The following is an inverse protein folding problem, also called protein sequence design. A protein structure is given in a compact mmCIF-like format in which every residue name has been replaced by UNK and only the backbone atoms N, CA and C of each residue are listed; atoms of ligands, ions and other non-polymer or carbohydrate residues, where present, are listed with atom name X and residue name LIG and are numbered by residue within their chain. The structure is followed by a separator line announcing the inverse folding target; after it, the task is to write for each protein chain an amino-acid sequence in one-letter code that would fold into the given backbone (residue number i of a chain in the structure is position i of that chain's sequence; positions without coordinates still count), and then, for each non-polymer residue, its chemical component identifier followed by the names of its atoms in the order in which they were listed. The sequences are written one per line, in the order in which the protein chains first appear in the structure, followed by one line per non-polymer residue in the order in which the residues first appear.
data_IF_526577646901
#
_entry.id   IF_526577646901
#
_cell.length_a   1.000
_cell.length_b   1.000
_cell.length_c   1.000
_cell.angle_alpha   90.00
_cell.angle_beta   90.00
_cell.angle_gamma   90.00
#
_symmetry.space_group_name_H-M   'P 1'
#
loop_
_entity.id
_entity.type
_entity.pdbx_description
1 polymer ?
#
# COMPACT_ATOMS: atom_id res chain seq x y z
N UNK A 1 -1.74 -10.43 13.89
CA UNK A 1 -2.00 -9.18 13.65
C UNK A 1 -0.92 -8.71 12.25
N UNK A 2 -2.20 -7.80 11.73
CA UNK A 2 -1.13 -7.34 10.18
C UNK A 2 -0.90 -5.77 10.19
N UNK A 3 0.82 -6.03 10.08
CA UNK A 3 1.09 -4.39 10.14
C UNK A 3 2.04 -3.84 8.79
N UNK A 4 0.92 -2.68 7.85
CA UNK A 4 1.07 -2.51 6.60
C UNK A 4 1.61 -1.36 6.50
N UNK A 5 3.23 -1.17 6.12
CA UNK A 5 3.83 -0.29 5.77
C UNK A 5 3.83 0.46 4.48
N UNK A 6 3.73 2.03 4.48
CA UNK A 6 3.26 2.33 2.91
C UNK A 6 4.29 3.18 2.47
N UNK A 7 5.16 3.14 1.59
CA UNK A 7 6.21 4.09 0.71
C UNK A 7 5.68 4.22 -0.41
N UNK A 8 5.82 5.86 -0.64
CA UNK A 8 5.28 6.65 -2.13
C UNK A 8 6.11 7.66 -2.44
N UNK A 9 5.97 7.83 -3.63
CA UNK A 9 6.27 8.71 -4.68
C UNK A 9 5.90 8.84 -5.81
N UNK A 10 5.90 10.27 -6.33
CA UNK A 10 4.95 11.23 -7.66
C UNK A 10 3.92 11.94 -6.69
N UNK A 11 2.91 12.58 -7.53
CA UNK A 11 2.25 13.86 -7.45
C UNK A 11 1.04 13.19 -6.54
N UNK A 12 1.40 12.65 -5.37
CA UNK A 12 0.33 11.67 -4.25
C UNK A 12 0.57 13.38 -3.42
N UNK A 13 -0.55 13.58 -2.60
CA UNK A 13 -0.34 14.55 -1.64
C UNK A 13 -0.01 13.43 -0.26
N UNK A 14 0.69 13.93 0.72
CA UNK A 14 0.74 12.89 2.19
C UNK A 14 -0.76 12.37 2.66
N UNK A 15 -1.53 13.54 2.53
CA UNK A 15 -2.72 13.96 3.48
C UNK A 15 -3.39 12.56 2.19
N UNK A 16 -3.59 12.52 1.13
CA UNK A 16 -4.37 11.40 0.34
C UNK A 16 -3.56 9.90 1.12
N UNK A 17 -2.22 9.54 0.87
CA UNK A 17 -2.08 8.75 2.01
C UNK A 17 -2.37 8.39 3.36
N UNK A 18 -2.37 9.23 3.66
CA UNK A 18 -2.91 9.04 5.45
C UNK A 18 -4.11 8.98 5.33
N UNK A 19 -4.94 9.17 4.68
CA UNK A 19 -6.85 8.84 4.78
C UNK A 19 -6.78 7.81 4.03
N UNK A 20 -5.93 6.93 3.15
CA UNK A 20 -5.82 5.67 2.92
C UNK A 20 -5.13 4.87 4.32
N UNK A 21 -4.30 5.15 4.84
CA UNK A 21 -3.90 4.40 6.38
C UNK A 21 -4.99 4.44 7.17
N UNK A 22 -5.84 5.36 7.54
CA UNK A 22 -6.99 5.86 8.28
C UNK A 22 -8.12 4.77 7.99
N UNK A 23 -8.19 4.17 6.35
CA UNK A 23 -8.73 3.11 6.40
C UNK A 23 -8.13 1.73 6.61
N UNK A 24 -7.33 1.60 6.42
CA UNK A 24 -6.83 0.32 7.08
C UNK A 24 -6.74 0.13 8.92
N UNK A 25 -7.04 1.25 9.08
CA UNK A 25 -7.03 1.13 10.87
C UNK A 25 -8.27 0.77 11.26
N UNK A 26 -9.31 1.23 10.48
CA UNK A 26 -10.59 1.08 10.47
C UNK A 26 -10.74 -0.62 10.67
N UNK A 27 -9.99 -1.28 9.66
CA UNK A 27 -9.99 -2.76 9.74
C UNK A 27 -8.87 -3.54 10.93
N UNK A 28 -8.68 -2.87 11.63
CA UNK A 28 -8.20 -3.60 13.06
C UNK A 28 -5.98 -3.76 12.52
N UNK A 29 -6.10 -3.16 11.29
CA UNK A 29 -4.58 -3.30 10.91
C UNK A 29 -3.79 -2.18 11.16
N UNK A 30 -2.72 -2.47 11.96
CA UNK A 30 -1.87 -1.20 11.94
C UNK A 30 -1.21 -0.92 10.39
N UNK A 31 -1.26 0.49 10.89
CA UNK A 31 -0.59 1.42 9.80
C UNK A 31 -0.02 2.24 9.93
N UNK A 32 1.48 2.16 10.08
CA UNK A 32 2.46 3.46 10.73
C UNK A 32 2.35 4.36 9.75
N UNK A 33 3.03 5.85 10.01
CA UNK A 33 3.13 6.38 9.48
C UNK A 33 3.60 6.06 8.30
N UNK A 34 3.23 6.58 6.63
CA UNK A 34 3.74 6.89 5.31
C UNK A 34 5.18 7.34 5.13
N UNK A 35 5.48 6.75 4.98
CA UNK A 35 7.33 6.88 4.45
C UNK A 35 6.79 7.50 2.92
N UNK A 36 7.75 8.55 2.66
CA UNK A 36 7.99 9.40 1.07
C UNK A 36 9.24 8.58 0.38
N UNK A 37 9.58 8.20 -0.43
CA UNK A 37 11.10 6.86 -0.36
C UNK A 37 11.32 7.61 -2.23
N UNK A 38 12.16 8.28 -2.15
CA UNK A 38 12.65 8.27 -3.53
C UNK A 38 13.18 7.31 -3.59
N UNK A 39 13.30 6.81 -5.42
CA UNK A 39 14.34 5.66 -6.17
C UNK A 39 13.04 5.41 -6.82
N UNK A 40 13.35 4.53 -8.13
CA UNK A 40 12.95 4.03 -8.95
C UNK A 40 11.95 2.95 -9.23
N UNK A 41 10.33 2.69 -8.51
CA UNK A 41 9.80 1.65 -8.42
C UNK A 41 8.42 1.73 -8.83
N UNK A 42 7.81 0.73 -9.15
CA UNK A 42 6.31 0.51 -9.80
C UNK A 42 5.48 0.34 -8.41
N UNK A 43 3.92 0.22 -8.72
CA UNK A 43 2.97 0.03 -7.59
C UNK A 43 3.01 -1.42 -7.67
N UNK A 44 3.48 -1.82 -6.12
CA UNK A 44 3.20 -3.23 -5.78
C UNK A 44 3.19 -3.27 -3.87
N UNK A 45 2.86 -4.04 -3.76
CA UNK A 45 2.13 -4.87 -2.38
C UNK A 45 3.03 -6.00 -2.22
N UNK A 46 4.24 -5.71 -1.42
CA UNK A 46 4.75 -6.99 -0.84
C UNK A 46 4.45 -7.91 -0.05
N UNK A 47 4.55 -9.01 0.66
CA UNK A 47 4.21 -9.87 1.25
C UNK A 47 5.06 -10.94 1.39
N UNK A 48 5.32 -11.12 2.61
CA UNK A 48 7.01 -12.39 3.23
C UNK A 48 6.50 -13.58 3.42
N UNK A 49 5.44 -14.17 3.93
CA UNK A 49 4.63 -14.86 4.08
C UNK A 49 3.65 -15.70 3.47
N UNK A 50 3.67 -16.81 3.33
CA UNK A 50 2.49 -17.59 2.15
C UNK A 50 1.46 -17.35 3.25
N UNK A 51 0.90 -17.86 4.29
CA UNK A 51 0.31 -17.63 5.49
C UNK A 51 -0.58 -15.55 4.45
N UNK A 52 0.06 -15.09 4.45
CA UNK A 52 -0.42 -13.71 4.30
C UNK A 52 -0.68 -13.60 2.84
N UNK A 53 -0.86 -14.20 1.96
CA UNK A 53 -1.62 -14.26 0.32
C UNK A 53 -2.97 -13.84 0.46
N UNK A 54 -3.72 -14.50 1.20
CA UNK A 54 -5.06 -14.01 1.47
C UNK A 54 -5.60 -12.52 1.76
N UNK A 55 -4.84 -12.24 2.97
CA UNK A 55 -4.59 -10.89 3.27
C UNK A 55 -4.00 -9.75 2.32
N UNK A 56 -2.76 -9.73 1.78
CA UNK A 56 -2.36 -9.06 0.74
C UNK A 56 -3.13 -8.80 -0.15
N UNK A 57 -4.06 -9.92 -1.03
CA UNK A 57 -4.86 -9.67 -2.10
C UNK A 57 -5.61 -8.75 -1.34
N UNK A 58 -6.45 -8.89 0.07
CA UNK A 58 -7.56 -7.74 0.48
C UNK A 58 -6.88 -7.04 -0.20
N UNK A 59 -6.02 -6.65 1.01
CA UNK A 59 -5.26 -5.00 0.79
C UNK A 59 -4.52 -4.39 -0.32
N UNK A 60 -4.64 -5.39 -1.23
CA UNK A 60 -4.20 -5.32 -3.06
C UNK A 60 -5.78 -4.10 -3.24
N UNK A 61 -6.65 -4.72 -3.17
CA UNK A 61 -7.88 -4.93 -3.60
C UNK A 61 -8.69 -3.17 -2.87
N UNK A 62 -8.33 -3.31 -1.83
CA UNK A 62 -8.64 -1.93 -1.18
C UNK A 62 -7.62 -0.76 -1.33
N UNK A 63 -6.50 -1.11 -1.65
CA UNK A 63 -5.88 0.23 -2.13
C UNK A 63 -6.49 0.76 -3.75
N UNK A 64 -6.32 -0.55 -4.75
CA UNK A 64 -6.67 -0.28 -5.99
C UNK A 64 -7.91 0.73 -5.99
N UNK A 65 -9.18 -0.29 -5.10
CA UNK A 65 -10.32 1.08 -4.72
C UNK A 65 -10.06 2.66 -4.59
N UNK A 66 -9.33 2.64 -3.65
CA UNK A 66 -9.14 3.71 -2.81
C UNK A 66 -8.19 4.29 -4.41
N UNK A 67 -6.91 3.96 -4.54
CA UNK A 67 -6.63 4.85 -5.58
C UNK A 67 -7.89 5.43 -7.03
N UNK A 68 -8.29 4.65 -7.27
CA UNK A 68 -9.15 4.52 -8.20
C UNK A 68 -10.30 5.62 -7.94
N UNK A 69 -10.70 5.41 -6.71
CA UNK A 69 -12.03 6.89 -6.15
C UNK A 69 -11.29 8.29 -6.41
N UNK A 70 -9.97 8.67 -5.98
CA UNK A 70 -9.13 9.31 -5.80
C UNK A 70 -8.55 9.70 -7.05
N UNK A 71 -9.21 9.27 -8.40
CA UNK A 71 -8.42 9.34 -10.14
C UNK A 71 -7.53 9.43 -9.93
N UNK A 72 -6.69 8.53 -9.61
CA UNK A 72 -5.11 8.20 -9.38
C UNK A 72 -4.46 8.15 -10.73
N UNK A 73 -3.58 8.33 -11.53
CA UNK A 73 -3.46 7.67 -12.80
C UNK A 73 -2.08 6.50 -12.09
N UNK A 74 -2.49 5.55 -12.91
CA UNK A 74 -1.78 4.03 -12.66
C UNK A 74 -2.34 3.67 -11.34
N UNK A 75 -3.54 3.07 -11.11
CA UNK A 75 -3.78 2.75 -9.86
C UNK A 75 -3.83 0.90 -9.70
N UNK A 76 -3.41 0.18 -10.47
CA UNK A 76 -3.04 -1.00 -10.36
C UNK A 76 -1.69 -1.29 -9.91
N UNK A 77 -1.95 -2.60 -8.77
CA UNK A 77 -0.75 -2.82 -7.62
C UNK A 77 -0.64 -4.21 -8.21
N UNK A 78 0.44 -4.49 -8.14
CA UNK A 78 1.39 -5.56 -8.28
C UNK A 78 1.44 -6.56 -7.03
N UNK A 79 1.15 -7.79 -7.01
CA UNK A 79 1.43 -8.37 -5.78
C UNK A 79 2.51 -9.42 -6.14
N UNK A 80 3.41 -8.99 -5.13
CA UNK A 80 5.11 -9.55 -5.14
C UNK A 80 4.95 -10.27 -4.27
N UNK A 81 5.55 -11.59 -4.42
CA UNK A 81 5.71 -12.40 -2.99
C UNK A 81 6.94 -12.60 -3.01
N UNK A 82 7.81 -12.24 -1.55
CA UNK A 82 9.11 -11.90 -1.21
C UNK A 82 9.59 -13.36 -0.26
N UNK A 83 10.32 -14.00 -1.42
CA UNK A 83 10.99 -15.65 -1.15
C UNK A 83 11.81 -15.18 -0.01
N UNK A 84 12.39 -15.33 0.95
CA UNK A 84 13.87 -15.39 1.91
C UNK A 84 13.86 -13.80 2.55
N UNK A 85 12.60 -14.05 2.90
CA UNK A 85 12.75 -12.69 3.96
C UNK A 85 12.49 -12.97 5.64
N UNK A 86 13.45 -12.95 6.65
CA UNK A 86 13.46 -13.28 7.52
C UNK A 86 12.43 -12.29 8.27
N UNK A 87 11.10 -12.02 7.66
CA UNK A 87 9.93 -11.12 8.28
C UNK A 87 8.85 -12.14 8.96
N UNK A 88 8.42 -11.09 10.03
CA UNK A 88 7.29 -11.83 10.85
C UNK A 88 5.70 -12.14 9.95
N UNK A 89 5.13 -12.98 10.15
CA UNK A 89 3.79 -13.13 9.85
C UNK A 89 3.19 -12.04 10.09
N UNK A 90 2.41 -11.76 8.95
CA UNK A 90 1.53 -10.03 9.33
C UNK A 90 1.88 -8.85 8.65
N UNK A 91 3.07 -9.06 7.94
CA UNK A 91 4.39 -7.89 7.89
C UNK A 91 3.74 -7.59 5.91
N UNK A 92 3.15 -6.41 5.83
CA UNK A 92 2.95 -5.84 4.54
C UNK A 92 3.50 -4.60 4.04
N UNK A 93 4.50 -4.64 2.98
CA UNK A 93 4.50 -3.22 2.32
C UNK A 93 3.78 -2.83 1.01
N UNK A 94 2.78 -1.71 0.85
CA UNK A 94 2.99 -1.54 0.01
C UNK A 94 3.44 -0.23 -0.26
N UNK A 95 4.15 -0.38 -1.82
CA UNK A 95 4.86 1.11 -2.39
C UNK A 95 4.11 1.54 -3.73
N UNK A 96 3.48 2.33 -3.65
CA UNK A 96 3.26 3.48 -4.81
C UNK A 96 3.55 4.50 -4.78
N UNK A 97 3.62 4.43 -6.49
CA UNK A 97 3.90 5.63 -7.84
C UNK A 97 3.09 5.78 -8.69
N UNK A 98 2.31 6.71 -7.83
CA UNK A 98 1.51 7.39 -8.87
C UNK A 98 1.02 8.94 -8.60
N UNK A 99 0.58 9.49 -9.62
CA UNK A 99 0.56 10.76 -9.47
C UNK A 99 -1.53 11.02 -9.33
N UNK A 100 -2.01 11.40 -8.51
CA UNK A 100 -3.37 11.87 -8.30
C UNK A 100 -3.90 13.50 -8.88
N UNK A 101 -5.07 13.38 -9.67
CA UNK A 101 -5.40 14.65 -9.66
C UNK A 101 -6.67 15.35 -9.17
N UNK A 102 -6.21 15.84 -7.90
CA UNK A 102 -7.15 16.37 -6.58
C UNK A 102 -8.22 17.33 -7.65
N UNK A 103 -9.25 17.23 -7.85
CA UNK A 103 -10.15 18.52 -8.19
C UNK A 103 -10.63 18.57 -6.69
N UNK A 104 -10.34 19.84 -6.28
CA UNK A 104 -10.75 20.44 -5.16
C UNK A 104 -12.33 20.84 -5.10
#
# INVERSE_FOLDING_TARGET
MTVISINFRGSIKRELINNMRGTFQQQDWIAPPALRVDGNYENNLKYFNESDQSIAQEIKQKTEQFLAKKKCNKNTINLDKKTNSNREEGQIEIWIHSSCELKE
#
